data_IF_552977159983
#
_entry.id   IF_552977159983
#
_cell.length_a   1.000
_cell.length_b   1.000
_cell.length_c   1.000
_cell.angle_alpha   90.00
_cell.angle_beta   90.00
_cell.angle_gamma   90.00
#
_symmetry.space_group_name_H-M   'P 1'
#
loop_
_entity.id
_entity.type
_entity.pdbx_description
1 polymer ?
#
# COMPACT_ATOMS: atom_id res chain seq x y z
N UNK A 1 29.72 -8.49 5.29
CA UNK A 1 29.59 -7.41 5.41
C UNK A 1 28.57 -6.38 5.40
N UNK A 2 28.00 -6.49 5.25
CA UNK A 2 26.08 -6.19 4.87
C UNK A 2 26.13 -6.22 6.84
N UNK A 3 26.23 -7.12 7.68
CA UNK A 3 25.18 -7.17 8.97
C UNK A 3 26.46 -5.60 9.92
N UNK A 4 27.99 -5.70 9.06
CA UNK A 4 28.46 -4.96 10.31
C UNK A 4 27.91 -3.41 10.33
N UNK A 5 27.47 -3.44 8.00
CA UNK A 5 27.13 -2.10 8.06
C UNK A 5 25.75 -1.98 9.08
N UNK A 6 25.12 -2.39 8.98
CA UNK A 6 23.73 -1.85 9.33
C UNK A 6 23.98 -1.80 11.02
N UNK A 7 24.30 -2.70 11.83
CA UNK A 7 24.98 -1.90 13.36
C UNK A 7 25.72 -1.09 13.71
N UNK A 8 26.70 -0.78 12.67
CA UNK A 8 27.54 0.58 12.58
C UNK A 8 26.46 1.98 11.69
N UNK A 9 24.98 1.65 11.37
CA UNK A 9 24.10 2.49 10.80
C UNK A 9 22.91 2.95 12.11
N UNK A 10 22.77 1.95 12.84
CA UNK A 10 22.03 1.67 13.97
C UNK A 10 22.94 2.58 15.11
N UNK A 11 24.09 2.33 15.07
CA UNK A 11 24.35 3.16 16.03
C UNK A 11 24.71 4.38 15.78
N UNK A 12 25.31 4.90 14.64
CA UNK A 12 25.38 6.18 14.24
C UNK A 12 23.72 6.90 13.76
N UNK A 13 22.74 6.09 13.64
CA UNK A 13 21.44 6.82 13.63
C UNK A 13 20.52 6.41 14.99
N UNK A 14 21.34 6.56 16.07
CA UNK A 14 20.47 6.06 17.26
C UNK A 14 19.63 7.27 18.10
N UNK A 15 20.23 8.22 17.94
CA UNK A 15 18.83 9.75 18.40
C UNK A 15 18.14 9.71 17.75
N UNK A 16 17.84 9.10 16.15
CA UNK A 16 17.10 9.09 15.35
C UNK A 16 15.91 8.14 15.01
N UNK A 17 16.02 7.27 15.63
CA UNK A 17 15.85 5.64 15.84
C UNK A 17 14.82 5.45 17.50
N UNK A 18 15.84 6.15 18.42
CA UNK A 18 15.39 6.63 19.83
C UNK A 18 14.12 7.56 19.85
N UNK A 19 13.90 8.39 18.83
CA UNK A 19 12.96 9.50 18.68
C UNK A 19 11.37 8.21 18.56
N UNK A 20 11.86 7.82 17.10
CA UNK A 20 10.91 6.77 16.46
C UNK A 20 10.10 5.56 17.52
N UNK A 21 11.17 5.42 17.97
CA UNK A 21 10.56 4.08 18.56
C UNK A 21 10.73 4.52 20.30
N UNK A 22 10.42 5.90 20.68
CA UNK A 22 9.83 6.23 21.83
C UNK A 22 8.53 7.14 21.83
N UNK A 23 7.99 7.51 20.41
CA UNK A 23 6.89 7.94 20.11
C UNK A 23 5.78 6.60 19.86
N UNK A 24 6.61 5.25 19.30
CA UNK A 24 5.71 4.09 19.06
C UNK A 24 5.14 3.77 20.72
N UNK A 25 6.49 3.32 21.10
CA UNK A 25 6.01 2.51 22.14
C UNK A 25 6.91 3.11 23.63
N UNK A 26 5.66 2.94 24.36
CA UNK A 26 5.87 3.39 25.85
C UNK A 26 6.95 2.83 26.76
N UNK A 27 7.04 1.99 26.46
CA UNK A 27 7.93 0.71 27.12
C UNK A 27 9.33 -0.06 26.64
N UNK A 28 10.04 -0.13 27.45
CA UNK A 28 11.69 -0.41 27.12
C UNK A 28 11.62 -1.28 25.78
N UNK A 29 11.94 -0.51 24.58
CA UNK A 29 12.02 -1.28 23.40
C UNK A 29 13.41 -2.20 23.21
N UNK A 30 12.51 -3.68 22.56
CA UNK A 30 13.48 -4.77 22.21
C UNK A 30 14.42 -3.85 20.76
N UNK A 31 16.10 -4.28 21.54
CA UNK A 31 17.18 -4.23 20.09
C UNK A 31 16.83 -3.99 18.82
N UNK A 32 15.90 -5.58 18.81
CA UNK A 32 15.18 -5.93 17.36
C UNK A 32 14.34 -5.14 16.16
N UNK A 33 13.41 -4.31 17.61
CA UNK A 33 12.69 -2.96 16.67
C UNK A 33 13.55 -1.75 16.18
N UNK A 34 14.40 -1.34 17.36
CA UNK A 34 15.35 -0.25 16.76
C UNK A 34 16.23 -1.24 14.92
N UNK A 35 16.70 -2.34 15.04
CA UNK A 35 17.17 -2.82 14.21
C UNK A 35 16.47 -2.94 13.02
N UNK A 36 15.56 -3.55 13.15
CA UNK A 36 13.98 -3.36 12.29
C UNK A 36 13.58 -1.83 11.83
N UNK A 37 13.63 -1.18 12.37
CA UNK A 37 13.33 0.36 12.45
C UNK A 37 14.07 0.65 11.04
N UNK A 38 15.69 0.40 11.30
CA UNK A 38 17.07 1.51 10.34
C UNK A 38 16.44 0.52 8.93
N UNK A 39 16.20 -1.21 9.34
CA UNK A 39 15.76 -1.60 8.26
C UNK A 39 14.86 -0.93 6.94
N UNK A 40 13.78 -0.82 7.79
CA UNK A 40 12.69 -0.15 7.11
C UNK A 40 13.10 1.32 6.28
N UNK A 41 13.23 1.80 7.37
CA UNK A 41 13.78 3.06 6.66
C UNK A 41 15.11 3.44 6.04
N UNK A 42 16.24 3.04 6.23
CA UNK A 42 17.08 3.28 5.34
C UNK A 42 17.57 2.29 4.43
N UNK A 43 17.27 1.15 4.23
CA UNK A 43 17.65 0.11 3.86
C UNK A 43 16.46 -1.30 3.30
N UNK A 44 15.45 -0.72 3.03
CA UNK A 44 14.30 -1.33 2.66
C UNK A 44 14.72 -2.10 0.94
N UNK A 45 15.03 -1.08 -0.01
CA UNK A 45 15.62 -1.39 -1.00
C UNK A 45 16.66 -2.59 -1.08
N UNK A 46 17.37 -3.02 0.21
CA UNK A 46 18.94 -3.63 0.21
C UNK A 46 18.10 -4.89 1.09
N UNK A 47 16.64 -4.80 1.37
CA UNK A 47 15.77 -6.19 1.67
C UNK A 47 15.28 -6.87 0.99
N UNK A 48 15.22 -8.10 0.61
CA UNK A 48 14.43 -8.42 -0.15
C UNK A 48 13.01 -8.86 0.17
N UNK A 49 11.76 -8.47 -0.20
CA UNK A 49 11.24 -8.38 0.32
C UNK A 49 10.45 -10.04 1.09
N UNK A 50 10.73 -11.16 0.66
CA UNK A 50 9.97 -12.43 1.42
C UNK A 50 11.03 -12.52 2.56
N UNK A 51 12.27 -11.90 2.49
CA UNK A 51 13.30 -11.92 4.00
C UNK A 51 12.56 -10.81 5.01
N UNK A 52 12.14 -10.09 4.38
CA UNK A 52 11.33 -8.81 5.12
C UNK A 52 10.03 -9.40 5.91
N UNK A 53 9.29 -10.21 5.08
CA UNK A 53 7.99 -11.06 5.40
C UNK A 53 8.96 -11.98 6.67
N UNK A 54 9.20 -12.85 6.09
CA UNK A 54 9.84 -13.88 7.35
C UNK A 54 9.93 -13.29 8.39
N UNK A 55 11.26 -11.82 8.73
CA UNK A 55 11.68 -11.47 10.15
C UNK A 55 10.36 -10.19 10.41
N UNK A 56 9.38 -9.91 9.87
CA UNK A 56 7.92 -9.37 10.41
C UNK A 56 7.11 -10.31 11.28
N UNK A 57 7.44 -12.53 11.00
CA UNK A 57 6.67 -12.99 10.80
C UNK A 57 6.90 -13.96 12.27
N UNK A 58 8.31 -13.54 12.83
CA UNK A 58 9.16 -14.72 13.75
C UNK A 58 8.89 -14.32 15.31
N UNK A 59 8.74 -13.37 15.94
CA UNK A 59 8.95 -13.41 17.39
C UNK A 59 7.68 -12.35 18.03
N UNK A 60 7.49 -11.02 17.71
CA UNK A 60 6.22 -10.12 18.21
C UNK A 60 5.34 -9.48 17.50
N UNK A 61 4.51 -10.75 16.60
CA UNK A 61 3.86 -9.71 15.27
C UNK A 61 2.72 -8.56 15.69
N UNK A 62 2.56 -8.40 17.19
CA UNK A 62 1.89 -7.09 17.44
C UNK A 62 2.53 -6.11 17.62
N UNK A 63 3.75 -5.43 18.20
CA UNK A 63 4.99 -4.61 17.64
C UNK A 63 5.55 -4.37 16.36
N UNK A 64 5.29 -5.23 15.87
CA UNK A 64 5.94 -5.28 14.39
C UNK A 64 4.81 -4.51 13.88
N UNK A 65 3.34 -5.36 13.56
CA UNK A 65 2.74 -4.63 13.40
C UNK A 65 2.37 -3.10 13.37
N UNK A 66 2.20 -2.61 14.84
CA UNK A 66 1.94 -1.24 15.17
C UNK A 66 2.97 -0.89 14.51
N UNK A 67 4.43 -1.08 14.94
CA UNK A 67 5.36 -0.22 13.95
C UNK A 67 5.37 -0.20 12.62
N UNK A 68 4.96 -1.13 11.94
CA UNK A 68 5.19 -1.01 10.60
C UNK A 68 3.87 0.07 9.72
N UNK A 69 2.54 0.01 10.79
CA UNK A 69 1.65 0.72 10.83
C UNK A 69 2.00 2.07 10.52
N UNK A 70 2.50 2.47 11.56
CA UNK A 70 2.86 3.43 12.02
C UNK A 70 3.79 4.58 10.88
N UNK A 71 4.66 3.85 10.51
CA UNK A 71 5.88 3.90 9.45
C UNK A 71 5.29 4.32 8.30
N UNK A 72 3.87 3.84 7.74
CA UNK A 72 3.36 4.21 6.24
C UNK A 72 2.44 4.90 6.47
N UNK A 73 1.99 5.52 8.18
CA UNK A 73 0.75 6.39 8.30
C UNK A 73 1.71 7.84 8.01
N UNK A 74 2.02 8.18 6.80
CA UNK A 74 2.62 9.44 6.87
C UNK A 74 2.06 10.74 7.59
N UNK A 75 0.67 10.84 7.63
CA UNK A 75 0.18 12.07 8.47
C UNK A 75 0.79 11.96 9.83
N UNK A 76 0.43 10.95 10.77
CA UNK A 76 1.22 10.62 11.91
C UNK A 76 2.63 11.18 12.01
N UNK A 77 3.86 10.29 11.05
CA UNK A 77 4.64 10.78 10.46
C UNK A 77 5.03 12.61 10.70
N UNK A 78 4.49 13.18 9.94
CA UNK A 78 4.69 14.18 9.14
C UNK A 78 4.10 14.92 10.94
N UNK A 79 2.99 14.76 11.45
CA UNK A 79 2.96 15.41 12.93
C UNK A 79 3.50 15.23 13.89
N UNK A 80 3.52 13.77 14.29
CA UNK A 80 4.48 13.60 15.44
C UNK A 80 5.97 13.45 15.54
N UNK A 81 6.39 12.95 14.31
CA UNK A 81 7.73 12.34 14.08
C UNK A 81 8.95 13.50 13.78
N UNK A 82 8.32 14.26 12.63
CA UNK A 82 8.69 15.29 11.37
C UNK A 82 9.36 16.00 12.74
N UNK A 83 8.62 17.01 13.77
CA UNK A 83 9.42 18.11 14.18
C UNK A 83 10.57 17.80 15.11
N UNK A 84 10.41 16.29 15.59
CA UNK A 84 10.98 16.13 16.74
C UNK A 84 12.97 15.36 15.63
N UNK A 85 12.69 15.10 14.73
CA UNK A 85 13.58 14.40 13.35
C UNK A 85 14.97 15.89 12.91
N UNK A 86 13.66 16.78 12.82
CA UNK A 86 14.56 18.10 12.19
C UNK A 86 14.82 19.17 13.48
N UNK A 87 15.10 18.43 14.40
CA UNK A 87 15.59 19.13 15.67
C UNK A 87 17.04 18.76 15.55
N UNK A 88 17.25 17.73 14.82
CA UNK A 88 18.36 17.05 15.04
C UNK A 88 19.24 16.39 13.53
N UNK A 89 18.31 16.76 12.76
CA UNK A 89 18.74 16.36 11.24
C UNK A 89 18.52 17.51 10.43
N UNK A 90 18.71 17.58 9.44
CA UNK A 90 18.36 18.79 8.03
C UNK A 90 16.95 18.67 7.93
N UNK A 91 16.16 19.55 7.56
CA UNK A 91 14.60 19.65 7.21
C UNK A 91 14.74 18.76 5.73
N UNK A 92 15.53 19.23 4.84
CA UNK A 92 15.36 18.74 3.54
C UNK A 92 15.47 17.26 3.60
N UNK A 93 16.67 16.84 4.25
CA UNK A 93 17.02 15.52 4.15
C UNK A 93 15.94 14.64 4.97
N UNK A 94 15.05 14.74 6.12
CA UNK A 94 13.95 14.37 6.32
C UNK A 94 12.82 13.90 5.70
N UNK A 95 12.54 15.23 4.82
CA UNK A 95 11.38 15.10 4.15
C UNK A 95 11.78 14.67 2.47
N UNK A 96 13.26 15.08 1.94
CA UNK A 96 12.75 14.38 0.74
C UNK A 96 13.90 12.99 0.74
N UNK A 97 14.57 12.61 1.81
CA UNK A 97 15.00 11.46 1.83
C UNK A 97 14.16 10.82 2.46
N UNK A 98 13.83 10.72 4.23
CA UNK A 98 13.40 10.15 4.81
C UNK A 98 11.91 9.25 4.42
N UNK A 99 11.21 10.56 4.74
CA UNK A 99 9.94 10.98 4.12
C UNK A 99 9.24 10.24 2.69
N UNK A 100 10.20 10.49 2.13
CA UNK A 100 10.33 10.68 0.50
C UNK A 100 10.55 9.29 0.19
N UNK A 101 11.36 8.18 0.59
CA UNK A 101 11.24 6.86 1.01
C UNK A 101 10.50 5.60 1.19
N UNK A 102 9.83 6.20 2.28
CA UNK A 102 8.56 5.46 3.05
C UNK A 102 7.49 5.67 2.21
N UNK A 103 7.21 6.95 1.16
CA UNK A 103 5.58 7.01 0.80
C UNK A 103 6.28 6.62 -1.00
N UNK A 104 7.60 6.50 -1.34
CA UNK A 104 8.13 5.61 -2.30
C UNK A 104 7.39 3.90 -2.06
N UNK A 105 8.04 4.08 -0.91
CA UNK A 105 7.75 2.24 -0.50
C UNK A 105 6.21 1.57 -0.38
N UNK A 106 5.32 2.70 -0.02
CA UNK A 106 4.32 2.52 0.89
C UNK A 106 3.12 1.47 -0.18
N UNK A 107 3.29 1.45 -1.45
CA UNK A 107 2.32 0.63 -2.55
C UNK A 107 2.69 -0.82 -1.72
N UNK A 108 4.27 -1.36 -1.96
CA UNK A 108 4.69 -2.33 -1.68
C UNK A 108 4.51 -3.13 -0.10
N UNK A 109 4.48 -2.16 0.72
CA UNK A 109 3.61 -2.58 2.01
C UNK A 109 2.12 -2.79 2.11
N UNK A 110 1.59 -2.49 1.45
CA UNK A 110 0.22 -2.54 1.51
C UNK A 110 -0.44 -3.74 1.58
N UNK A 111 0.51 -4.77 0.84
CA UNK A 111 0.22 -5.99 0.88
C UNK A 111 0.48 -6.87 2.21
N UNK A 112 1.43 -6.14 2.70
CA UNK A 112 2.64 -7.01 4.04
C UNK A 112 1.57 -6.42 5.28
N UNK A 113 1.23 -4.96 5.51
CA UNK A 113 0.35 -4.79 6.04
C UNK A 113 -1.46 -5.15 5.95
N UNK A 114 -1.62 -5.89 4.65
CA UNK A 114 -3.00 -6.36 4.91
C UNK A 114 -2.56 -8.01 5.78
N UNK A 115 -2.02 -8.50 4.99
CA UNK A 115 -0.92 -10.15 5.41
C UNK A 115 -0.33 -10.32 7.13
N UNK A 116 -0.07 -8.64 7.80
CA UNK A 116 0.23 -8.55 8.99
C UNK A 116 -0.94 -8.25 10.09
N UNK A 117 -1.76 -7.23 9.62
CA UNK A 117 -3.36 -7.44 10.59
C UNK A 117 -4.33 -8.19 10.60
N UNK A 118 -4.10 -8.61 9.59
CA UNK A 118 -5.07 -10.24 9.60
C UNK A 118 -4.45 -11.40 10.94
N UNK A 119 -3.20 -11.14 10.88
CA UNK A 119 -2.73 -12.32 12.07
C UNK A 119 -2.21 -11.69 13.28
N UNK A 120 -2.47 -10.14 13.20
CA UNK A 120 -2.11 -9.69 14.77
C UNK A 120 -2.96 -9.04 15.12
N UNK A 121 -4.17 -9.00 14.54
CA UNK A 121 -5.76 -8.60 14.80
C UNK A 121 -6.73 -9.31 14.18
N UNK A 122 -7.18 -9.44 14.70
CA UNK A 122 -8.80 -10.48 14.12
C UNK A 122 -9.81 -9.48 13.29
N UNK A 123 -8.73 -7.98 12.68
CA UNK A 123 -9.63 -6.65 12.38
C UNK A 123 -8.56 -6.36 11.27
N UNK A 124 -9.16 -6.29 10.29
CA UNK A 124 -8.42 -4.97 8.93
C UNK A 124 -8.15 -4.07 9.37
N UNK A 125 -6.80 -3.83 8.81
CA UNK A 125 -5.79 -2.61 8.91
C UNK A 125 -6.81 -1.40 8.54
N UNK A 126 -7.00 -0.06 9.36
CA UNK A 126 -7.43 1.02 8.63
C UNK A 126 -7.07 2.08 7.15
N UNK A 127 -6.10 1.26 7.64
CA UNK A 127 -5.01 1.93 6.15
C UNK A 127 -5.27 1.40 4.81
N UNK A 128 -5.99 0.09 5.31
CA UNK A 128 -6.21 -0.76 4.05
C UNK A 128 -7.86 -1.09 4.29
N UNK A 129 -8.30 0.22 3.86
CA UNK A 129 -9.67 0.77 2.84
C UNK A 129 -9.73 -0.23 1.62
N UNK A 130 -10.40 -0.97 1.48
CA UNK A 130 -10.65 -1.69 -0.53
C UNK A 130 -12.25 -1.27 -0.59
N UNK A 131 -12.57 -0.58 -1.21
CA UNK A 131 -13.28 -0.29 -2.23
C UNK A 131 -12.67 -0.98 -3.44
N UNK A 132 -12.35 -1.81 -3.64
CA UNK A 132 -12.21 -3.03 -4.96
C UNK A 132 -11.75 -4.10 -4.27
N UNK A 133 -12.42 -5.04 -3.47
CA UNK A 133 -11.64 -6.70 -3.42
C UNK A 133 -13.34 -7.74 -4.49
N UNK A 134 -13.16 -8.08 -5.06
CA UNK A 134 -13.57 -9.41 -5.71
C UNK A 134 -13.76 -10.46 -4.66
N UNK A 135 -14.80 -10.64 -4.28
CA UNK A 135 -14.76 -12.03 -2.83
C UNK A 135 -13.99 -13.05 -3.51
N UNK A 136 -13.21 -13.85 -2.69
CA UNK A 136 -12.87 -14.77 -2.71
C UNK A 136 -13.75 -16.28 -2.14
N UNK A 137 -14.94 -16.76 -2.91
CA UNK A 137 -15.85 -17.25 -2.55
C UNK A 137 -15.27 -19.09 -2.73
N UNK A 138 -14.72 -19.29 -1.40
CA UNK A 138 -14.28 -20.39 -0.82
C UNK A 138 -14.78 -20.70 0.19
N UNK A 139 -15.81 -21.76 0.00
CA UNK A 139 -16.56 -22.56 1.10
C UNK A 139 -15.62 -23.58 1.75
N UNK A 140 -14.93 -23.31 2.65
CA UNK A 140 -14.52 -24.70 2.84
C UNK A 140 -15.28 -25.77 3.50
N UNK A 141 -15.87 -26.91 3.47
CA UNK A 141 -16.14 -27.99 3.97
C UNK A 141 -15.31 -29.04 4.18
N UNK A 142 -15.03 -29.12 5.21
CA UNK A 142 -14.38 -30.25 5.76
C UNK A 142 -14.22 -31.29 5.18
N UNK A 143 -13.47 -32.20 4.47
CA UNK A 143 -13.95 -33.88 4.55
C UNK A 143 -12.14 -34.28 4.16
N UNK A 144 -12.18 -35.11 5.14
CA UNK A 144 -10.77 -36.32 5.03
C UNK A 144 -10.43 -36.67 3.49
N UNK A 145 -9.41 -36.64 2.90
CA UNK A 145 -9.21 -38.11 2.49
C UNK A 145 -7.80 -37.46 1.55
N UNK A 146 -6.82 -38.53 1.51
CA UNK A 146 -5.88 -38.73 0.93
C UNK A 146 -5.19 -37.79 -0.24
N UNK A 147 -3.59 -37.57 -0.20
CA UNK A 147 -3.10 -37.32 -1.24
C UNK A 147 -3.45 -38.06 -2.67
N UNK A 148 -3.69 -37.92 -3.53
CA UNK A 148 -3.43 -38.28 -5.12
C UNK A 148 -2.78 -37.51 -5.87
N UNK A 149 -1.68 -38.17 -6.13
CA UNK A 149 -0.79 -37.77 -7.18
C UNK A 149 -1.67 -37.28 -8.58
N UNK A 150 -1.08 -36.28 -9.25
CA UNK A 150 -1.45 -35.85 -10.53
C UNK A 150 -1.39 -36.72 -11.39
N UNK A 151 -2.38 -36.83 -11.45
CA UNK A 151 -3.08 -38.01 -13.70
C UNK A 151 -3.01 -36.53 -14.31
N UNK A 152 -2.84 -37.05 -15.48
CA UNK A 152 -2.11 -36.02 -16.95
C UNK A 152 -3.45 -36.09 -17.51
N UNK A 153 -3.67 -34.56 -17.90
CA UNK A 153 -4.78 -33.83 -18.71
C UNK A 153 -5.14 -34.67 -19.54
N UNK A 154 -6.65 -35.28 -19.91
CA UNK A 154 -7.52 -36.15 -21.28
C UNK A 154 -7.04 -35.08 -22.25
N UNK A 155 -5.92 -36.33 -23.48
CA UNK A 155 -6.18 -35.41 -24.55
C UNK A 155 -7.24 -35.23 -25.72
N UNK A 156 -8.71 -35.29 -24.86
CA UNK A 156 -9.82 -34.94 -25.73
C UNK A 156 -10.63 -34.24 -25.12
N UNK A 157 -10.15 -33.02 -24.79
CA UNK A 157 -11.44 -31.90 -24.06
C UNK A 157 -10.91 -30.70 -24.53
N UNK A 158 -10.48 -30.67 -26.38
CA UNK A 158 -11.09 -29.28 -27.04
C UNK A 158 -11.31 -29.33 -28.59
N UNK A 159 -13.46 -29.86 -28.64
CA UNK A 159 -13.47 -29.88 -29.56
C UNK A 159 -14.03 -28.74 -30.01
N UNK A 160 -13.63 -27.29 -30.02
CA UNK A 160 -13.97 -26.19 -30.16
C UNK A 160 -12.83 -25.86 -31.30
N UNK A 161 -13.66 -25.72 -32.93
CA UNK A 161 -12.50 -25.04 -33.62
C UNK A 161 -12.26 -23.74 -33.35
N UNK A 162 -11.13 -23.07 -33.98
CA UNK A 162 -10.69 -21.82 -34.11
C UNK A 162 -11.73 -21.18 -34.90
N UNK A 163 -11.90 -21.63 -35.74
CA UNK A 163 -13.53 -20.57 -36.06
C UNK A 163 -14.79 -20.13 -35.48
N UNK A 164 -14.95 -21.42 -34.15
CA UNK A 164 -16.52 -20.69 -33.52
C UNK A 164 -15.61 -19.99 -32.39
N UNK A 165 -14.32 -20.00 -32.16
CA UNK A 165 -14.06 -19.21 -31.07
C UNK A 165 -13.79 -17.57 -31.40
N UNK A 166 -13.01 -17.46 -32.92
CA UNK A 166 -13.00 -16.21 -33.67
C UNK A 166 -14.41 -15.52 -33.68
N UNK A 167 -15.50 -16.14 -34.03
CA UNK A 167 -16.82 -15.95 -34.06
C UNK A 167 -17.75 -15.58 -32.97
N UNK A 168 -17.71 -16.00 -31.86
CA UNK A 168 -18.36 -15.62 -30.62
C UNK A 168 -17.19 -14.30 -29.96
N UNK A 169 -15.83 -14.25 -29.98
CA UNK A 169 -14.75 -13.25 -30.29
C UNK A 169 -15.70 -11.89 -30.81
N UNK A 170 -16.33 -11.75 -32.14
CA UNK A 170 -16.81 -11.27 -32.70
C UNK A 170 -18.23 -10.69 -32.07
N UNK A 171 -18.70 -11.55 -31.62
CA UNK A 171 -20.02 -11.20 -31.40
C UNK A 171 -19.85 -10.79 -30.11
N UNK A 172 -19.14 -10.81 -29.11
CA UNK A 172 -18.65 -10.24 -27.87
C UNK A 172 -18.18 -8.85 -27.96
N UNK A 173 -17.21 -8.76 -28.98
CA UNK A 173 -17.04 -7.04 -29.56
C UNK A 173 -18.17 -6.41 -29.70
N UNK A 174 -18.98 -6.89 -30.56
CA UNK A 174 -20.05 -6.07 -31.46
C UNK A 174 -21.06 -5.38 -30.68
N UNK A 175 -21.34 -6.60 -29.42
CA UNK A 175 -22.30 -6.08 -28.02
C UNK A 175 -21.39 -5.08 -27.03
N UNK A 176 -20.12 -5.22 -27.41
CA UNK A 176 -19.44 -4.03 -26.28
C UNK A 176 -19.54 -2.87 -27.09
N UNK A 177 -19.36 -2.61 -27.99
CA UNK A 177 -19.49 -1.00 -28.76
C UNK A 177 -21.00 -0.87 -29.40
N UNK A 178 -21.72 -1.59 -29.33
CA UNK A 178 -23.34 -1.11 -28.91
C UNK A 178 -23.37 -0.75 -27.23
N UNK A 179 -22.94 -1.34 -26.17
CA UNK A 179 -23.17 -0.65 -25.06
C UNK A 179 -22.11 0.61 -24.49
N UNK A 180 -21.11 0.78 -25.35
CA UNK A 180 -20.86 1.90 -25.55
C UNK A 180 -21.08 2.64 -25.80
N UNK A 181 -21.83 2.73 -27.29
CA UNK A 181 -22.40 3.95 -27.71
C UNK A 181 -24.18 4.27 -27.22
N UNK A 182 -24.65 3.33 -26.78
CA UNK A 182 -25.65 3.47 -25.40
C UNK A 182 -25.35 4.21 -24.46
N UNK A 183 -23.90 4.08 -23.92
CA UNK A 183 -23.33 5.24 -22.53
C UNK A 183 -23.54 6.51 -22.92
N UNK A 184 -22.75 6.62 -24.28
CA UNK A 184 -22.44 7.67 -24.67
C UNK A 184 -22.90 8.75 -25.40
N UNK A 185 -24.25 8.10 -25.66
CA UNK A 185 -25.33 8.63 -27.21
C UNK A 185 -26.11 9.46 -26.20
N UNK A 186 -26.05 10.00 -24.47
CA UNK A 186 -26.72 11.16 -23.80
C UNK A 186 -26.15 12.07 -23.56
N UNK A 187 -25.71 13.50 -24.54
CA UNK A 187 -25.26 14.66 -24.12
C UNK A 187 -26.63 15.35 -23.35
N UNK A 188 -26.19 15.05 -22.15
CA UNK A 188 -27.26 16.06 -20.77
C UNK A 188 -26.10 17.16 -21.07
N UNK A 189 -26.41 18.21 -21.64
CA UNK A 189 -26.08 19.64 -21.69
C UNK A 189 -25.21 19.93 -19.94
N UNK A 190 -23.70 19.68 -19.99
CA UNK A 190 -23.01 20.70 -19.29
C UNK A 190 -22.58 22.33 -19.67
N UNK A 191 -24.13 23.02 -19.41
CA UNK A 191 -24.48 24.15 -19.48
C UNK A 191 -22.59 24.90 -18.55
N UNK A 192 -21.65 24.81 -19.74
CA UNK A 192 -20.50 25.73 -18.84
C UNK A 192 -20.52 27.21 -19.70
N UNK A 193 -21.71 27.88 -18.96
CA UNK A 193 -21.91 29.23 -19.06
C UNK A 193 -22.86 29.95 -17.99
N UNK A 194 -22.00 29.90 -16.69
CA UNK A 194 -22.42 31.07 -15.77
C UNK A 194 -21.30 31.87 -14.82
N UNK A 195 -20.00 31.83 -15.67
CA UNK A 195 -19.06 32.50 -14.64
C UNK A 195 -18.31 33.57 -15.61
N UNK A 196 -19.64 34.55 -16.59
CA UNK A 196 -18.70 35.25 -17.35
C UNK A 196 -19.84 36.46 -16.98
N UNK A 197 -20.06 37.50 -16.09
CA UNK A 197 -20.44 38.60 -16.04
C UNK A 197 -20.55 39.24 -14.80
N UNK A 198 -19.64 39.48 -14.39
CA UNK A 198 -19.00 40.17 -12.98
C UNK A 198 -18.79 41.45 -14.06
N UNK A 199 -19.13 42.87 -14.04
CA UNK A 199 -18.52 44.16 -15.20
C UNK A 199 -17.78 44.67 -14.05
N UNK A 200 -16.70 44.87 -13.74
CA UNK A 200 -15.91 45.80 -13.07
C UNK A 200 -16.23 47.28 -13.56
N UNK A 201 -17.57 48.27 -12.76
CA UNK A 201 -17.38 49.30 -13.04
C UNK A 201 -16.83 50.56 -11.42
N UNK A 202 -15.69 51.31 -12.06
CA UNK A 202 -15.61 51.99 -11.47
C UNK A 202 -16.46 53.47 -11.16
N UNK A 203 -15.85 54.57 -9.94
CA UNK A 203 -17.00 55.83 -10.55
C UNK A 203 -17.99 56.07 -9.33
N UNK A 204 -17.82 56.86 -8.65
CA UNK A 204 -16.81 58.40 -7.89
C UNK A 204 -17.61 59.16 -7.60
N UNK A 205 -17.43 59.55 -6.29
CA UNK A 205 -17.47 61.00 -5.88
C UNK A 205 -19.13 61.66 -5.69
N UNK A 206 -19.08 62.41 -4.63
CA UNK A 206 -19.89 63.53 -3.89
C UNK A 206 -21.78 63.30 -3.42
N UNK A 207 -21.57 63.67 -2.23
CA UNK A 207 -22.99 64.11 -1.57
C UNK A 207 -22.65 64.22 -0.20
#
# INVERSE_FOLDING_TARGET
MFLKQVFSGVQRDEEFLKILTRTIFTTLIEHFIKYFSYLIIFRLDELIYNVFQKMGNEKDHGKMNMLIQFLFDIEKIQTHIKPLWIEIYDPQYIQDTVIGILEQHFPMMKDLLSSLCSRATSRQSELVDENERPQPAIKITNNNNTIKLSQPVPTYLNKRSLSQVEEENKKSLEKSKKQVQRTYKKPNNLNIKQIRDHPIMKQSKRG
#
